data_IF_315914452503
#
_entry.id   IF_315914452503
#
_cell.length_a   1.000
_cell.length_b   1.000
_cell.length_c   1.000
_cell.angle_alpha   90.00
_cell.angle_beta   90.00
_cell.angle_gamma   90.00
#
_symmetry.space_group_name_H-M   'P 1'
#
loop_
_entity.id
_entity.type
_entity.pdbx_description
1 polymer ?
#
# COMPACT_ATOMS: atom_id res chain seq x y z
N UNK A 1 -89.94 -159.51 52.02
CA UNK A 1 -88.37 -160.21 51.89
C UNK A 1 -87.93 -160.45 50.76
N UNK A 2 -87.78 -159.86 49.48
CA UNK A 2 -87.14 -159.10 49.12
C UNK A 2 -86.35 -157.89 47.76
N UNK A 3 -86.95 -157.07 49.17
CA UNK A 3 -86.37 -155.53 49.09
C UNK A 3 -85.13 -155.08 49.51
N UNK A 4 -83.84 -155.81 49.13
CA UNK A 4 -82.77 -155.77 49.74
C UNK A 4 -81.53 -155.82 48.97
N UNK A 5 -81.67 -156.52 47.94
CA UNK A 5 -80.48 -156.79 47.40
C UNK A 5 -79.73 -156.48 46.02
N UNK A 6 -80.73 -155.86 44.39
CA UNK A 6 -80.58 -155.51 43.91
C UNK A 6 -80.77 -153.85 43.20
N UNK A 7 -81.03 -153.12 44.49
CA UNK A 7 -80.17 -151.19 44.15
C UNK A 7 -78.90 -151.50 44.36
N UNK A 8 -77.77 -152.41 44.53
CA UNK A 8 -76.03 -152.59 44.17
C UNK A 8 -76.12 -152.98 42.61
N UNK A 9 -76.85 -153.46 41.69
CA UNK A 9 -76.60 -153.38 40.45
C UNK A 9 -76.74 -152.18 39.51
N UNK A 10 -77.69 -151.78 40.04
CA UNK A 10 -78.07 -150.61 39.05
C UNK A 10 -76.90 -149.44 39.53
N UNK A 11 -75.96 -149.26 40.49
CA UNK A 11 -75.24 -148.32 41.09
C UNK A 11 -73.87 -148.91 40.21
N UNK A 12 -73.38 -150.23 40.30
CA UNK A 12 -72.55 -150.64 39.41
C UNK A 12 -72.32 -150.65 38.04
N UNK A 13 -73.50 -150.65 37.33
CA UNK A 13 -73.70 -150.27 35.80
C UNK A 13 -73.74 -148.83 35.50
N UNK A 14 -74.64 -147.92 36.17
CA UNK A 14 -74.39 -146.71 36.06
C UNK A 14 -72.29 -146.24 36.15
N UNK A 15 -72.04 -146.65 37.38
CA UNK A 15 -70.82 -146.37 37.56
C UNK A 15 -69.60 -146.99 36.58
N UNK A 16 -70.11 -148.20 36.39
CA UNK A 16 -69.45 -148.28 34.94
C UNK A 16 -69.61 -147.73 33.39
N UNK A 17 -70.79 -147.38 33.49
CA UNK A 17 -71.13 -146.42 32.00
C UNK A 17 -70.63 -145.56 32.19
N UNK A 18 -70.76 -144.42 33.09
CA UNK A 18 -69.66 -143.41 33.56
C UNK A 18 -68.16 -143.83 33.50
N UNK A 19 -67.66 -144.72 33.76
CA UNK A 19 -66.55 -144.59 33.80
C UNK A 19 -65.76 -145.11 32.49
N UNK A 20 -66.68 -145.97 31.45
CA UNK A 20 -66.30 -146.26 30.21
C UNK A 20 -67.13 -144.60 29.70
N UNK A 21 -67.80 -143.95 29.80
CA UNK A 21 -67.65 -142.56 29.17
C UNK A 21 -66.80 -141.70 29.34
N UNK A 22 -66.41 -141.88 30.20
CA UNK A 22 -64.70 -141.03 30.95
C UNK A 22 -63.47 -141.25 30.71
N UNK A 23 -63.75 -142.78 29.75
CA UNK A 23 -62.42 -143.02 29.43
C UNK A 23 -62.39 -143.13 27.89
N UNK A 24 -63.71 -142.73 27.49
CA UNK A 24 -63.89 -142.37 25.77
C UNK A 24 -63.59 -140.75 25.78
N UNK A 25 -64.04 -140.45 26.94
CA UNK A 25 -63.83 -138.63 26.03
C UNK A 25 -62.30 -138.49 26.68
N UNK A 26 -61.58 -139.06 27.73
CA UNK A 26 -60.12 -138.91 28.18
C UNK A 26 -59.77 -138.99 26.92
N UNK A 27 -59.89 -140.19 26.05
CA UNK A 27 -59.14 -140.74 24.97
C UNK A 27 -59.68 -139.93 23.28
N UNK A 28 -60.38 -139.03 23.79
CA UNK A 28 -61.46 -138.58 22.41
C UNK A 28 -60.06 -137.24 22.90
N UNK A 29 -60.30 -136.52 23.97
CA UNK A 29 -59.16 -135.66 24.71
C UNK A 29 -57.90 -135.76 24.08
N UNK A 30 -57.50 -136.74 24.40
CA UNK A 30 -56.05 -137.35 23.97
C UNK A 30 -55.55 -137.06 22.26
N UNK A 31 -56.83 -137.34 21.36
CA UNK A 31 -56.76 -137.59 19.97
C UNK A 31 -56.58 -136.08 19.53
N UNK A 32 -57.59 -135.17 20.31
CA UNK A 32 -57.75 -133.84 20.07
C UNK A 32 -56.54 -132.69 20.54
N UNK A 33 -55.81 -133.36 22.20
CA UNK A 33 -54.65 -132.43 21.74
C UNK A 33 -53.11 -133.26 21.08
N UNK A 34 -53.04 -134.67 20.70
CA UNK A 34 -52.18 -135.03 19.66
C UNK A 34 -52.11 -133.93 18.17
N UNK A 35 -53.61 -134.27 17.70
CA UNK A 35 -53.93 -133.23 16.42
C UNK A 35 -53.85 -131.68 16.54
N UNK A 36 -54.00 -131.41 17.54
CA UNK A 36 -53.99 -129.79 17.65
C UNK A 36 -52.21 -129.76 18.16
N UNK A 37 -51.52 -130.66 18.78
CA UNK A 37 -49.96 -130.59 18.53
C UNK A 37 -50.05 -130.70 17.25
N UNK A 38 -49.78 -131.63 16.50
CA UNK A 38 -49.18 -131.59 15.22
C UNK A 38 -49.55 -130.73 14.26
N UNK A 39 -50.70 -130.22 14.67
CA UNK A 39 -51.57 -128.91 13.77
C UNK A 39 -50.76 -127.69 14.41
N UNK A 40 -50.05 -127.17 15.31
CA UNK A 40 -48.97 -126.55 16.21
C UNK A 40 -47.76 -126.47 15.50
N UNK A 41 -47.65 -127.72 15.52
CA UNK A 41 -45.73 -128.04 14.96
C UNK A 41 -45.89 -127.76 13.59
N UNK A 42 -46.71 -127.84 12.67
CA UNK A 42 -46.69 -127.73 11.57
C UNK A 42 -46.93 -126.39 11.23
N UNK A 43 -47.73 -125.32 11.61
CA UNK A 43 -47.73 -124.08 11.65
C UNK A 43 -46.42 -123.31 12.13
N UNK A 44 -45.54 -123.97 13.18
CA UNK A 44 -44.62 -123.53 13.86
C UNK A 44 -43.06 -124.03 13.05
N UNK A 45 -43.34 -124.73 11.89
CA UNK A 45 -42.31 -125.45 10.80
C UNK A 45 -42.53 -124.34 9.95
N UNK A 46 -43.85 -123.93 9.42
CA UNK A 46 -44.44 -122.68 8.21
C UNK A 46 -43.84 -121.62 8.78
N UNK A 47 -44.38 -120.92 10.15
CA UNK A 47 -43.70 -119.82 10.83
C UNK A 47 -41.87 -119.46 10.56
N UNK A 48 -41.46 -120.44 10.40
CA UNK A 48 -40.23 -120.39 10.84
C UNK A 48 -39.28 -120.62 8.96
N UNK A 49 -39.87 -121.19 8.69
CA UNK A 49 -39.95 -121.21 6.86
C UNK A 49 -40.39 -119.55 6.39
N UNK A 50 -40.95 -119.13 6.49
CA UNK A 50 -41.48 -118.10 6.91
C UNK A 50 -40.83 -116.66 7.08
N UNK A 51 -40.02 -116.76 8.49
CA UNK A 51 -39.30 -116.04 9.02
C UNK A 51 -37.84 -116.16 8.04
N UNK A 52 -37.47 -117.54 7.59
CA UNK A 52 -36.35 -117.79 7.12
C UNK A 52 -35.96 -116.57 5.19
N UNK A 53 -37.49 -116.57 5.13
CA UNK A 53 -37.69 -115.77 3.53
C UNK A 53 -37.46 -114.61 3.67
N UNK A 54 -37.66 -114.29 4.59
CA UNK A 54 -38.02 -112.65 5.62
C UNK A 54 -36.52 -112.31 5.64
N UNK A 55 -35.92 -113.11 6.43
CA UNK A 55 -34.62 -112.89 6.33
C UNK A 55 -33.69 -112.65 5.51
N UNK A 56 -33.28 -113.68 4.26
CA UNK A 56 -33.28 -113.67 3.04
C UNK A 56 -33.44 -112.59 2.24
N UNK A 57 -34.65 -111.98 2.23
CA UNK A 57 -34.90 -110.98 1.25
C UNK A 57 -34.37 -109.60 2.11
N UNK A 58 -34.55 -109.62 3.81
CA UNK A 58 -33.61 -108.47 4.49
C UNK A 58 -32.42 -108.22 4.21
N UNK A 59 -31.79 -109.59 4.29
CA UNK A 59 -30.46 -109.73 3.82
C UNK A 59 -29.45 -109.43 2.21
N UNK A 60 -30.87 -109.77 1.47
CA UNK A 60 -30.42 -109.14 -0.28
C UNK A 60 -30.61 -107.71 -0.25
N UNK A 61 -31.72 -107.06 0.26
CA UNK A 61 -32.08 -105.64 0.12
C UNK A 61 -31.11 -105.26 0.94
N UNK A 62 -30.26 -105.16 2.60
CA UNK A 62 -29.33 -104.30 3.14
C UNK A 62 -28.15 -104.52 2.23
N UNK A 63 -27.74 -105.97 1.63
CA UNK A 63 -26.57 -105.59 0.67
C UNK A 63 -27.03 -104.77 -0.58
N UNK A 64 -28.04 -104.66 -1.08
CA UNK A 64 -28.52 -103.76 -2.32
C UNK A 64 -28.22 -102.44 -1.85
N UNK A 65 -29.22 -102.22 -1.00
CA UNK A 65 -28.69 -100.83 -0.23
C UNK A 65 -26.93 -100.16 -0.05
N UNK A 66 -26.17 -101.33 0.92
CA UNK A 66 -24.70 -101.59 1.22
C UNK A 66 -24.33 -100.73 -0.63
N UNK A 67 -24.54 -101.85 -1.64
CA UNK A 67 -24.05 -101.31 -3.09
C UNK A 67 -24.26 -99.78 -3.72
N UNK A 68 -25.69 -99.51 -3.34
CA UNK A 68 -26.32 -98.22 -3.76
C UNK A 68 -25.59 -96.76 -2.83
N UNK A 69 -25.18 -97.12 -1.65
CA UNK A 69 -24.66 -96.22 -0.86
C UNK A 69 -22.80 -96.09 -1.25
N UNK A 70 -22.26 -97.24 -1.61
CA UNK A 70 -20.89 -97.28 -2.19
C UNK A 70 -20.54 -96.30 -3.22
N UNK A 71 -21.72 -96.61 -4.43
CA UNK A 71 -21.94 -96.10 -6.06
C UNK A 71 -21.70 -94.28 -5.67
N UNK A 72 -23.02 -94.14 -4.38
CA UNK A 72 -23.19 -92.74 -4.41
C UNK A 72 -21.56 -92.07 -3.75
N UNK A 73 -21.16 -92.93 -2.72
CA UNK A 73 -19.88 -92.31 -2.44
C UNK A 73 -18.64 -92.22 -3.68
N UNK A 74 -18.87 -93.06 -4.01
CA UNK A 74 -18.00 -92.92 -5.23
C UNK A 74 -18.31 -91.78 -5.95
N UNK A 75 -18.97 -91.45 -6.81
CA UNK A 75 -19.93 -90.31 -7.38
C UNK A 75 -19.46 -89.08 -6.75
N UNK A 76 -19.82 -89.27 -5.28
CA UNK A 76 -19.83 -88.12 -4.70
C UNK A 76 -17.98 -87.30 -4.91
N UNK A 77 -17.05 -88.56 -4.99
CA UNK A 77 -15.60 -88.68 -4.30
C UNK A 77 -15.30 -87.80 -5.88
N UNK A 78 -15.62 -88.50 -7.23
CA UNK A 78 -15.77 -87.99 -7.97
C UNK A 78 -15.98 -86.82 -8.36
N UNK A 79 -17.23 -85.88 -8.02
CA UNK A 79 -17.79 -84.96 -8.15
C UNK A 79 -16.91 -84.08 -6.99
N UNK A 80 -16.32 -84.50 -5.81
CA UNK A 80 -15.55 -83.41 -5.07
C UNK A 80 -14.03 -83.19 -6.02
N UNK A 81 -13.38 -84.01 -6.66
CA UNK A 81 -12.70 -83.71 -6.91
C UNK A 81 -12.62 -82.86 -8.42
N UNK A 82 -13.29 -83.37 -9.05
CA UNK A 82 -14.08 -82.16 -10.15
C UNK A 82 -14.05 -80.68 -9.74
N UNK A 83 -14.72 -80.58 -8.76
CA UNK A 83 -15.14 -79.29 -8.20
C UNK A 83 -13.84 -78.60 -7.53
N UNK A 84 -13.23 -79.84 -6.69
CA UNK A 84 -11.25 -79.14 -6.23
C UNK A 84 -10.48 -78.38 -7.26
N UNK A 85 -10.50 -79.16 -8.56
CA UNK A 85 -10.20 -78.76 -9.62
C UNK A 85 -10.46 -77.51 -10.43
N UNK A 86 -11.77 -77.19 -10.37
CA UNK A 86 -12.44 -76.37 -10.49
C UNK A 86 -11.97 -75.26 -10.17
N UNK A 87 -11.95 -75.12 -8.86
CA UNK A 87 -12.01 -74.01 -7.43
C UNK A 87 -10.28 -73.92 -8.12
N UNK A 88 -9.09 -74.87 -7.65
CA UNK A 88 -7.85 -74.67 -7.78
C UNK A 88 -7.92 -73.37 -9.65
N UNK A 89 -8.30 -74.10 -10.65
CA UNK A 89 -8.30 -73.20 -12.40
C UNK A 89 -8.92 -71.62 -11.87
N UNK A 90 -9.81 -71.50 -11.00
CA UNK A 90 -10.50 -70.28 -10.54
C UNK A 90 -9.51 -69.62 -9.80
N UNK A 91 -8.68 -70.09 -9.30
CA UNK A 91 -7.78 -69.19 -7.82
C UNK A 91 -7.04 -68.70 -8.94
N UNK A 92 -6.01 -69.98 -9.86
CA UNK A 92 -4.87 -69.20 -10.61
C UNK A 92 -5.26 -68.45 -11.63
N UNK A 93 -6.27 -68.31 -12.45
CA UNK A 93 -6.37 -67.65 -13.43
C UNK A 93 -7.04 -65.86 -12.60
N UNK A 94 -7.68 -65.90 -11.39
CA UNK A 94 -7.79 -64.89 -10.23
C UNK A 94 -6.80 -64.33 -10.22
N UNK A 95 -5.70 -65.46 -9.59
CA UNK A 95 -3.92 -64.38 -9.18
C UNK A 95 -3.27 -64.21 -10.54
N UNK A 96 -3.15 -65.14 -11.78
CA UNK A 96 -2.56 -64.55 -13.38
C UNK A 96 -3.28 -62.80 -13.36
N UNK A 97 -4.67 -62.73 -13.02
CA UNK A 97 -5.29 -61.33 -13.90
C UNK A 97 -5.05 -60.60 -12.73
N UNK A 98 -4.79 -60.93 -11.22
CA UNK A 98 -4.54 -59.69 -10.44
C UNK A 98 -3.26 -59.46 -10.74
N UNK A 99 -1.68 -59.96 -10.94
CA UNK A 99 -0.59 -59.71 -11.44
C UNK A 99 -0.76 -58.67 -12.45
N UNK A 100 -1.60 -59.26 -13.58
CA UNK A 100 -1.85 -58.54 -15.00
C UNK A 100 -2.09 -56.69 -14.24
N UNK A 101 -2.85 -56.88 -13.35
CA UNK A 101 -3.61 -55.50 -13.17
C UNK A 101 -2.67 -54.93 -12.20
N UNK A 102 -1.99 -55.23 -11.77
CA UNK A 102 -0.61 -54.73 -10.90
C UNK A 102 0.19 -54.16 -11.51
N UNK A 103 0.85 -54.77 -12.58
CA UNK A 103 1.91 -54.42 -13.27
C UNK A 103 1.12 -53.11 -14.26
N UNK A 104 -0.07 -53.64 -14.82
CA UNK A 104 -0.88 -52.12 -15.70
C UNK A 104 -1.06 -51.00 -14.85
N UNK A 105 -1.16 -51.08 -13.52
CA UNK A 105 -1.50 -50.17 -12.55
C UNK A 105 0.17 -49.40 -12.00
N UNK A 106 1.47 -50.31 -12.20
CA UNK A 106 2.70 -49.49 -11.72
C UNK A 106 3.31 -49.04 -13.21
N UNK A 107 2.89 -49.62 -14.13
CA UNK A 107 3.03 -48.63 -15.48
C UNK A 107 2.38 -47.32 -16.02
N UNK A 108 1.29 -47.45 -15.25
CA UNK A 108 0.56 -46.13 -15.23
C UNK A 108 0.98 -45.16 -14.44
N UNK A 109 1.00 -45.76 -13.43
CA UNK A 109 2.11 -44.77 -11.99
C UNK A 109 3.47 -44.08 -12.67
N UNK A 110 4.32 -44.90 -12.92
CA UNK A 110 5.65 -44.42 -14.07
C UNK A 110 4.89 -43.85 -14.63
N UNK A 111 4.55 -43.99 -15.78
CA UNK A 111 3.85 -42.45 -16.83
C UNK A 111 3.64 -41.36 -16.08
N UNK A 112 2.65 -41.21 -15.49
CA UNK A 112 2.14 -40.16 -14.23
C UNK A 112 2.92 -39.48 -13.37
N UNK A 113 4.03 -40.31 -12.91
CA UNK A 113 5.29 -39.31 -12.26
C UNK A 113 5.88 -38.64 -12.87
N UNK A 114 6.37 -39.50 -14.33
CA UNK A 114 7.37 -38.97 -15.51
C UNK A 114 6.95 -37.80 -16.33
N UNK A 115 5.38 -37.43 -16.27
CA UNK A 115 4.56 -36.33 -16.90
C UNK A 115 4.52 -35.06 -15.64
N UNK A 116 4.39 -35.98 -14.44
CA UNK A 116 4.35 -34.64 -13.36
C UNK A 116 5.87 -33.77 -13.56
N UNK A 117 6.57 -34.50 -13.25
CA UNK A 117 8.09 -34.15 -13.44
C UNK A 117 8.51 -32.80 -14.61
N UNK A 118 7.47 -33.41 -16.14
CA UNK A 118 7.56 -32.66 -17.06
C UNK A 118 7.20 -31.43 -16.94
N UNK A 119 5.57 -31.69 -16.25
CA UNK A 119 5.18 -30.18 -15.92
C UNK A 119 5.31 -29.91 -14.72
N UNK A 120 6.05 -30.00 -13.94
CA UNK A 120 7.03 -28.97 -12.82
C UNK A 120 8.12 -28.75 -13.90
N UNK A 121 8.77 -29.02 -14.43
CA UNK A 121 9.78 -28.71 -15.21
C UNK A 121 9.25 -27.25 -16.72
N UNK A 122 8.33 -27.48 -16.71
CA UNK A 122 7.32 -26.22 -18.07
C UNK A 122 7.19 -24.76 -16.66
N UNK A 123 6.41 -25.16 -16.03
CA UNK A 123 5.90 -24.14 -14.61
C UNK A 123 7.44 -23.74 -14.20
N UNK A 124 8.22 -24.39 -13.88
CA UNK A 124 9.25 -23.33 -13.12
C UNK A 124 10.20 -22.46 -14.86
N UNK A 125 10.07 -23.41 -15.95
CA UNK A 125 10.87 -22.29 -16.69
C UNK A 125 9.38 -21.08 -17.39
N UNK A 126 8.23 -21.84 -17.16
CA UNK A 126 7.40 -20.29 -17.28
C UNK A 126 7.45 -19.04 -16.35
N UNK A 127 8.00 -19.82 -14.76
CA UNK A 127 7.92 -18.90 -13.73
C UNK A 127 9.64 -17.81 -14.08
N UNK A 128 10.11 -18.73 -14.65
CA UNK A 128 11.42 -17.65 -14.51
C UNK A 128 11.46 -16.88 -16.00
N UNK A 129 10.89 -17.50 -16.99
CA UNK A 129 10.18 -16.22 -17.97
C UNK A 129 9.60 -14.75 -17.30
N UNK A 130 8.46 -15.24 -16.58
CA UNK A 130 7.65 -14.45 -15.98
C UNK A 130 8.39 -13.27 -15.12
N UNK A 131 9.47 -13.75 -14.00
CA UNK A 131 10.16 -13.18 -13.18
C UNK A 131 11.18 -12.07 -14.20
N UNK A 132 11.95 -12.68 -15.21
CA UNK A 132 12.88 -11.61 -16.12
C UNK A 132 12.33 -10.82 -16.64
N UNK A 133 10.94 -10.57 -16.90
CA UNK A 133 9.57 -9.85 -18.10
C UNK A 133 9.58 -8.93 -17.01
N UNK A 134 9.31 -9.13 -15.75
CA UNK A 134 8.99 -8.72 -14.77
C UNK A 134 9.97 -7.59 -14.57
N UNK A 135 11.08 -7.98 -14.20
CA UNK A 135 12.15 -6.82 -14.02
C UNK A 135 12.46 -5.91 -14.95
N UNK A 136 12.51 -6.50 -16.40
CA UNK A 136 12.68 -5.49 -17.82
C UNK A 136 11.76 -4.24 -17.33
N UNK A 137 10.45 -4.84 -17.28
CA UNK A 137 9.57 -4.16 -17.10
C UNK A 137 9.60 -2.73 -16.23
N UNK A 138 9.96 -3.31 -15.12
CA UNK A 138 9.98 -2.52 -13.69
C UNK A 138 11.77 -1.31 -14.29
N UNK A 139 12.32 -1.82 -14.76
CA UNK A 139 13.60 -1.10 -15.81
C UNK A 139 13.30 0.06 -16.48
N UNK A 140 12.16 -0.26 -17.04
CA UNK A 140 11.84 0.16 -17.84
C UNK A 140 10.40 1.39 -17.54
N UNK A 141 9.84 1.18 -16.69
CA UNK A 141 8.54 1.75 -15.87
C UNK A 141 10.25 2.65 -14.65
N UNK A 142 10.95 3.05 -14.16
CA UNK A 142 11.90 3.36 -13.68
C UNK A 142 12.70 4.50 -14.52
N UNK A 143 13.00 4.24 -15.48
CA UNK A 143 13.73 4.88 -16.75
C UNK A 143 12.43 5.88 -16.97
N UNK A 144 11.06 5.74 -17.84
CA UNK A 144 10.21 6.75 -17.80
C UNK A 144 9.91 7.84 -16.41
N UNK A 145 10.19 7.28 -15.35
CA UNK A 145 10.03 8.08 -14.39
C UNK A 145 10.99 8.83 -14.08
N UNK A 146 11.76 8.64 -14.32
CA UNK A 146 13.45 9.13 -14.50
C UNK A 146 13.02 10.50 -15.29
N UNK A 147 13.03 10.15 -16.80
CA UNK A 147 12.71 11.34 -17.95
C UNK A 147 11.71 12.14 -17.63
N UNK A 148 10.31 11.84 -17.04
CA UNK A 148 9.02 12.43 -16.57
C UNK A 148 9.50 13.63 -15.16
N UNK A 149 10.34 13.36 -14.62
CA UNK A 149 10.68 14.19 -13.36
C UNK A 149 12.04 15.32 -13.43
N UNK A 150 12.62 14.78 -15.12
CA UNK A 150 13.43 16.01 -15.61
C UNK A 150 12.75 16.78 -16.61
N UNK A 151 12.04 16.59 -17.57
CA UNK A 151 11.06 17.16 -17.93
C UNK A 151 10.35 17.93 -17.21
N UNK A 152 9.50 17.74 -16.02
CA UNK A 152 9.06 18.32 -14.89
C UNK A 152 10.07 19.73 -14.72
N UNK A 153 11.19 19.18 -14.17
CA UNK A 153 12.08 20.63 -14.16
C UNK A 153 12.45 21.16 -15.16
N UNK A 154 12.82 20.71 -16.16
CA UNK A 154 12.44 21.64 -17.56
C UNK A 154 11.11 22.39 -17.27
N UNK A 155 10.44 21.86 -17.41
CA UNK A 155 9.03 23.14 -17.65
C UNK A 155 8.72 23.87 -16.29
N UNK A 156 8.95 23.17 -15.06
CA UNK A 156 9.09 24.62 -13.87
C UNK A 156 10.51 25.31 -14.29
N UNK A 157 11.33 25.18 -14.69
CA UNK A 157 12.53 26.74 -14.88
C UNK A 157 11.75 27.17 -16.08
N UNK A 158 11.32 26.61 -17.19
CA UNK A 158 10.45 27.13 -18.62
C UNK A 158 9.05 27.94 -17.79
N UNK A 159 8.59 27.64 -16.94
CA UNK A 159 7.06 28.23 -16.70
C UNK A 159 7.83 29.53 -15.33
N UNK A 160 8.73 29.38 -14.72
CA UNK A 160 9.87 30.23 -13.71
C UNK A 160 9.97 31.31 -14.48
N UNK A 161 10.86 30.88 -15.93
CA UNK A 161 11.34 31.84 -16.88
C UNK A 161 10.19 32.81 -17.40
N UNK A 162 8.97 31.82 -18.05
CA UNK A 162 8.09 32.83 -18.51
C UNK A 162 7.31 33.51 -17.75
N UNK A 163 7.00 33.25 -16.80
CA UNK A 163 5.38 33.78 -15.84
C UNK A 163 6.38 34.88 -14.83
N UNK A 164 7.88 34.90 -14.77
CA UNK A 164 8.66 35.71 -14.37
C UNK A 164 8.52 37.41 -15.23
N UNK A 165 8.91 36.78 -16.99
CA UNK A 165 8.99 37.82 -17.90
C UNK A 165 7.75 38.83 -18.04
N UNK A 166 6.27 38.20 -17.93
CA UNK A 166 5.17 38.91 -18.57
C UNK A 166 4.75 39.74 -17.54
N UNK A 167 4.54 39.39 -16.50
CA UNK A 167 3.98 40.43 -15.63
C UNK A 167 5.58 41.36 -14.61
N UNK A 168 6.65 41.24 -14.89
CA UNK A 168 7.46 42.43 -14.66
C UNK A 168 7.41 43.13 -15.71
N UNK A 169 7.46 42.23 -17.28
CA UNK A 169 7.52 42.97 -18.66
C UNK A 169 6.07 44.12 -18.20
N UNK A 170 4.76 44.30 -17.80
CA UNK A 170 3.89 44.56 -17.52
C UNK A 170 4.25 45.73 -16.63
N UNK A 171 4.54 45.37 -15.97
CA UNK A 171 4.66 45.83 -14.40
C UNK A 171 5.58 47.18 -14.59
N UNK A 172 7.33 47.07 -15.59
CA UNK A 172 7.81 47.53 -16.30
C UNK A 172 7.50 48.51 -17.53
N UNK A 173 6.51 48.16 -18.49
CA UNK A 173 6.19 49.19 -19.03
C UNK A 173 5.17 49.96 -18.19
N UNK A 174 4.26 49.69 -17.53
CA UNK A 174 3.53 50.45 -16.49
C UNK A 174 4.65 51.46 -15.63
N UNK A 175 5.02 51.09 -15.53
CA UNK A 175 6.13 51.94 -14.77
C UNK A 175 6.70 53.39 -15.67
N UNK A 176 7.42 53.03 -16.74
CA UNK A 176 8.02 53.40 -18.18
C UNK A 176 6.79 54.18 -18.25
N UNK A 177 5.31 53.70 -18.71
CA UNK A 177 4.38 54.80 -19.29
C UNK A 177 4.25 55.65 -18.67
N UNK A 178 4.01 55.54 -16.96
CA UNK A 178 3.55 56.38 -15.80
C UNK A 178 4.67 57.49 -16.14
N UNK A 179 6.41 57.14 -16.21
CA UNK A 179 7.22 58.10 -15.74
C UNK A 179 7.15 58.67 -17.09
N UNK A 180 7.19 58.47 -18.49
CA UNK A 180 6.79 59.39 -19.47
C UNK A 180 6.19 59.46 -19.69
N UNK A 181 5.07 59.87 -19.12
CA UNK A 181 3.42 61.06 -19.68
C UNK A 181 3.37 61.35 -18.20
N UNK A 182 3.83 61.65 -17.19
CA UNK A 182 3.54 62.09 -16.32
C UNK A 182 4.82 62.97 -15.02
N UNK A 183 4.78 63.76 -14.27
CA UNK A 183 5.48 64.24 -13.45
C UNK A 183 5.33 63.28 -12.34
N UNK A 184 6.73 62.95 -11.27
CA UNK A 184 6.79 62.29 -10.30
C UNK A 184 5.35 62.21 -9.62
N UNK A 185 5.32 63.72 -9.26
CA UNK A 185 3.85 63.89 -8.13
C UNK A 185 2.93 63.24 -8.92
N UNK A 186 2.69 63.54 -10.08
CA UNK A 186 1.49 63.23 -10.66
C UNK A 186 1.44 61.24 -10.94
N UNK A 187 2.62 60.66 -11.56
CA UNK A 187 2.94 59.43 -11.18
C UNK A 187 2.61 58.65 -10.22
N UNK A 188 3.06 59.45 -8.99
CA UNK A 188 2.75 58.93 -7.41
C UNK A 188 1.51 58.96 -6.78
N UNK A 189 0.50 59.67 -7.53
CA UNK A 189 -0.66 60.09 -7.65
C UNK A 189 -1.52 59.28 -8.23
N UNK A 190 -0.89 58.82 -9.07
CA UNK A 190 -1.90 57.86 -10.22
C UNK A 190 -1.62 56.58 -9.61
N UNK A 191 -0.38 55.95 -9.07
CA UNK A 191 -0.56 54.87 -8.24
C UNK A 191 -0.93 54.39 -7.30
N UNK A 192 -1.81 55.29 -6.62
CA UNK A 192 -2.58 55.65 -5.12
C UNK A 192 -2.43 54.04 -4.39
N UNK A 193 -2.57 54.57 -2.63
CA UNK A 193 -2.17 53.69 -1.90
C UNK A 193 -2.09 52.55 -1.02
N UNK A 194 -1.30 51.62 -2.67
CA UNK A 194 -0.92 50.31 -2.35
C UNK A 194 0.49 50.31 -2.64
N UNK A 195 1.07 51.14 -3.68
CA UNK A 195 2.74 51.35 -3.87
C UNK A 195 3.45 50.57 -2.53
N UNK A 196 3.89 49.58 -2.58
CA UNK A 196 5.26 49.30 -1.92
C UNK A 196 6.60 50.46 -2.32
N UNK A 197 7.13 50.33 -1.20
CA UNK A 197 8.43 51.70 -1.34
C UNK A 197 9.55 50.85 -2.93
N UNK A 198 9.84 49.43 -2.70
CA UNK A 198 10.54 49.28 -3.94
C UNK A 198 9.66 49.86 -5.42
N UNK A 199 8.59 50.11 -5.83
CA UNK A 199 7.32 50.59 -6.45
C UNK A 199 7.83 52.09 -6.97
N UNK A 200 8.27 52.47 -5.97
CA UNK A 200 8.60 54.15 -5.49
C UNK A 200 9.87 54.18 -5.97
N UNK A 201 10.98 53.32 -5.57
CA UNK A 201 12.31 53.55 -6.31
C UNK A 201 12.24 53.31 -7.74
N UNK A 202 11.77 52.13 -8.20
CA UNK A 202 11.34 52.07 -9.79
C UNK A 202 10.97 53.29 -10.43
N UNK A 203 9.73 54.14 -10.13
CA UNK A 203 9.61 54.80 -10.76
C UNK A 203 10.43 55.95 -10.45
N UNK A 204 11.26 56.89 -9.20
CA UNK A 204 12.51 57.27 -9.68
C UNK A 204 13.65 57.26 -10.59
N UNK A 205 14.23 55.93 -10.72
CA UNK A 205 14.97 55.44 -11.38
C UNK A 205 14.90 55.78 -13.06
N UNK A 206 13.50 55.38 -13.09
CA UNK A 206 13.07 55.17 -14.58
C UNK A 206 12.30 56.95 -14.87
N UNK A 207 12.00 57.98 -14.46
CA UNK A 207 11.61 59.11 -14.20
C UNK A 207 13.91 59.81 -13.97
N UNK A 208 14.63 59.67 -13.55
CA UNK A 208 15.78 60.23 -13.76
C UNK A 208 16.79 59.52 -14.65
N UNK A 209 16.25 58.38 -15.58
CA UNK A 209 16.74 57.63 -16.79
C UNK A 209 16.44 58.43 -17.74
N UNK A 210 14.89 58.24 -18.17
CA UNK A 210 14.34 59.44 -18.81
C UNK A 210 14.21 60.94 -19.02
N UNK A 211 14.68 61.50 -17.75
CA UNK A 211 15.36 63.10 -17.78
C UNK A 211 16.71 62.88 -17.92
N UNK A 212 17.57 61.41 -18.59
CA UNK A 212 18.96 61.98 -18.91
C UNK A 212 19.94 62.01 -17.78
N UNK A 213 19.41 62.29 -16.20
CA UNK A 213 20.28 62.63 -15.42
C UNK A 213 21.67 61.39 -15.32
N UNK A 214 22.58 62.05 -15.50
CA UNK A 214 23.88 61.26 -15.66
C UNK A 214 24.07 61.07 -14.13
N UNK A 215 24.41 59.80 -13.30
CA UNK A 215 24.86 59.27 -12.38
C UNK A 215 26.11 58.65 -12.61
N UNK A 216 27.03 59.31 -11.50
CA UNK A 216 28.12 58.70 -11.62
C UNK A 216 27.98 56.83 -10.46
N UNK A 217 28.91 56.12 -10.93
CA UNK A 217 28.77 55.02 -10.41
C UNK A 217 29.32 55.07 -9.04
N UNK A 218 28.76 54.81 -7.66
CA UNK A 218 29.85 54.55 -6.76
C UNK A 218 30.86 54.11 -6.70
N UNK A 219 31.20 53.70 -5.42
CA UNK A 219 31.80 51.87 -5.30
C UNK A 219 31.50 50.55 -6.30
N UNK A 220 30.94 50.55 -7.06
CA UNK A 220 30.71 49.25 -8.12
C UNK A 220 29.11 49.23 -8.16
N UNK A 221 28.13 50.02 -7.58
CA UNK A 221 27.22 50.21 -7.86
C UNK A 221 26.29 51.18 -7.86
N UNK A 222 24.85 51.06 -8.42
CA UNK A 222 24.35 51.91 -8.60
C UNK A 222 22.85 52.15 -7.69
N UNK A 223 22.17 51.00 -7.08
CA UNK A 223 21.48 50.49 -6.39
C UNK A 223 21.78 49.80 -4.78
N UNK A 224 21.69 50.38 -3.88
CA UNK A 224 21.57 49.50 -2.76
C UNK A 224 20.15 49.46 -2.15
N UNK A 225 19.98 47.80 -1.94
CA UNK A 225 18.75 47.91 -1.36
C UNK A 225 19.33 47.22 0.40
N UNK A 226 18.50 47.81 1.20
CA UNK A 226 18.87 47.66 2.58
C UNK A 226 17.21 46.91 3.22
N UNK A 227 17.87 45.49 3.28
CA UNK A 227 16.50 44.69 3.66
C UNK A 227 15.63 44.31 2.45
N UNK A 228 16.06 42.57 2.17
CA UNK A 228 15.65 41.92 0.84
C UNK A 228 14.26 41.12 0.83
N UNK A 229 14.11 40.51 -0.08
CA UNK A 229 12.97 39.39 -0.05
C UNK A 229 13.31 38.47 0.65
N UNK A 230 12.42 38.61 1.18
CA UNK A 230 11.86 37.76 2.34
C UNK A 230 11.38 36.24 1.93
N UNK A 231 10.49 36.41 1.40
CA UNK A 231 9.64 35.24 0.71
C UNK A 231 9.32 35.22 -0.49
N UNK A 232 9.34 33.98 -1.40
CA UNK A 232 9.18 33.74 -2.78
C UNK A 232 7.63 33.92 -3.29
N UNK A 233 7.05 34.95 -2.71
CA UNK A 233 5.87 35.17 -3.42
C UNK A 233 6.00 36.64 -4.43
N UNK A 234 5.55 36.10 -5.32
CA UNK A 234 5.81 36.79 -6.54
C UNK A 234 5.05 38.52 -6.59
N UNK A 235 4.13 38.75 -5.63
CA UNK A 235 3.94 40.09 -4.92
C UNK A 235 4.43 40.88 -4.27
N UNK A 236 5.63 40.62 -3.62
CA UNK A 236 6.35 41.04 -2.36
C UNK A 236 8.08 41.30 -2.85
N UNK A 237 8.47 41.00 -4.06
CA UNK A 237 9.35 40.84 -4.13
C UNK A 237 10.49 41.72 -4.48
N UNK A 238 11.21 42.72 -3.44
CA UNK A 238 11.46 43.81 -4.00
C UNK A 238 12.62 43.78 -5.00
N UNK A 239 14.03 42.70 -4.32
CA UNK A 239 14.81 42.46 -4.67
C UNK A 239 14.83 41.80 -6.40
N UNK A 240 13.93 41.40 -6.99
CA UNK A 240 13.82 40.65 -7.93
C UNK A 240 13.54 42.06 -9.44
N UNK A 241 12.41 42.42 -9.02
CA UNK A 241 12.00 44.09 -9.48
C UNK A 241 13.07 44.87 -9.88
N UNK A 242 13.57 45.33 -8.67
CA UNK A 242 14.76 46.43 -8.68
C UNK A 242 15.66 45.62 -9.90
N UNK A 243 15.97 44.31 -9.47
CA UNK A 243 16.90 43.31 -10.25
C UNK A 243 16.99 43.44 -11.73
N UNK A 244 15.54 43.63 -12.05
CA UNK A 244 15.04 43.52 -13.47
C UNK A 244 15.54 44.84 -14.28
N UNK A 245 14.97 46.20 -13.84
CA UNK A 245 15.44 47.31 -14.09
C UNK A 245 16.75 47.85 -13.90
N UNK A 246 17.46 47.59 -12.99
CA UNK A 246 18.94 47.33 -13.32
C UNK A 246 19.52 46.74 -14.17
N UNK A 247 19.19 45.56 -14.18
CA UNK A 247 19.37 44.81 -16.25
C UNK A 247 18.67 45.83 -16.97
N UNK A 248 18.11 45.59 -17.39
CA UNK A 248 17.35 46.36 -18.52
C UNK A 248 18.45 47.40 -18.77
N UNK A 249 18.50 48.40 -17.41
CA UNK A 249 19.38 49.18 -18.03
C UNK A 249 20.63 49.44 -17.85
N UNK A 250 21.60 48.35 -18.34
CA UNK A 250 23.18 47.95 -17.42
C UNK A 250 23.66 48.13 -16.45
N UNK A 251 22.70 49.07 -15.33
CA UNK A 251 23.21 49.59 -13.70
C UNK A 251 23.48 48.08 -13.32
N UNK A 252 23.69 48.19 -11.81
CA UNK A 252 24.51 47.48 -10.76
C UNK A 252 23.80 47.72 -9.91
N UNK A 253 23.24 46.41 -8.89
CA UNK A 253 22.46 46.86 -7.86
C UNK A 253 23.05 45.92 -6.76
N UNK A 254 23.16 45.94 -5.45
CA UNK A 254 23.52 45.48 -4.16
C UNK A 254 22.31 44.98 -3.21
N UNK A 255 21.82 44.07 -2.99
CA UNK A 255 21.08 43.72 -1.91
C UNK A 255 21.54 43.53 -0.07
N UNK A 256 21.28 43.97 0.60
CA UNK A 256 21.70 43.79 2.43
C UNK A 256 20.90 43.52 2.83
N UNK A 257 20.73 42.22 3.60
CA UNK A 257 20.22 41.50 4.46
C UNK A 257 20.99 40.91 6.06
N UNK A 258 20.16 41.42 7.36
CA UNK A 258 21.12 40.30 7.94
C UNK A 258 21.09 38.85 8.21
N UNK A 259 19.02 38.44 7.72
CA UNK A 259 19.01 37.03 7.58
C UNK A 259 19.96 36.31 6.46
N UNK A 260 20.87 35.25 6.32
CA UNK A 260 21.41 34.95 5.69
C UNK A 260 20.63 34.17 4.76
N UNK A 261 19.16 33.17 4.79
CA UNK A 261 18.36 32.82 4.30
C UNK A 261 17.67 34.01 3.01
N UNK A 262 17.43 35.30 3.49
CA UNK A 262 17.05 36.24 2.39
C UNK A 262 17.85 36.56 1.90
N UNK A 263 19.34 36.51 2.00
CA UNK A 263 20.23 36.94 0.86
C UNK A 263 20.41 35.90 -0.20
N UNK A 264 20.06 34.11 0.40
CA UNK A 264 20.21 32.95 -0.47
C UNK A 264 19.21 33.39 -1.62
N UNK A 265 18.06 33.57 -1.00
CA UNK A 265 16.84 34.11 -2.19
C UNK A 265 17.51 34.91 -3.15
N UNK A 266 18.19 36.21 -2.96
CA UNK A 266 18.31 37.13 -3.72
C UNK A 266 19.65 36.28 -4.77
N UNK A 267 20.46 35.48 -3.79
CA UNK A 267 21.49 34.84 -4.81
C UNK A 267 20.80 33.54 -5.27
N UNK A 268 19.95 33.04 -5.38
CA UNK A 268 18.58 31.44 -6.31
C UNK A 268 18.72 32.27 -7.37
N UNK A 269 18.27 33.91 -7.58
CA UNK A 269 17.59 34.63 -8.53
C UNK A 269 18.98 35.35 -9.32
N UNK A 270 19.87 35.42 -8.48
CA UNK A 270 20.84 35.89 -9.81
C UNK A 270 21.47 35.22 -10.99
N UNK A 271 21.29 33.79 -11.23
CA UNK A 271 21.14 33.33 -12.15
C UNK A 271 20.16 34.14 -13.25
N UNK A 272 19.17 34.72 -13.26
CA UNK A 272 18.28 35.39 -14.09
C UNK A 272 19.17 37.03 -14.25
N UNK A 273 19.74 37.45 -13.55
CA UNK A 273 20.32 38.74 -13.52
C UNK A 273 21.66 38.94 -13.95
N UNK A 274 22.91 38.16 -13.80
CA UNK A 274 24.29 37.59 -13.74
C UNK A 274 24.87 38.85 -13.26
N UNK A 275 25.95 39.56 -13.49
CA UNK A 275 26.62 40.46 -12.75
C UNK A 275 26.05 41.53 -12.17
N UNK A 276 25.06 42.30 -13.04
CA UNK A 276 24.58 42.93 -12.39
C UNK A 276 23.60 43.09 -10.64
N UNK A 277 23.49 41.58 -10.08
CA UNK A 277 23.10 41.83 -9.29
C UNK A 277 24.37 41.13 -8.02
N UNK A 278 24.53 41.47 -6.72
CA UNK A 278 25.10 41.18 -5.79
C UNK A 278 24.07 41.09 -4.16
N UNK A 279 24.72 39.71 -3.41
CA UNK A 279 23.75 40.12 -2.43
C UNK A 279 24.74 39.94 -1.12
N UNK A 280 24.59 40.65 0.24
CA UNK A 280 25.59 40.47 1.02
C UNK A 280 25.05 40.09 2.52
N UNK A 281 25.25 39.41 3.64
CA UNK A 281 24.91 38.96 4.76
C UNK A 281 25.64 39.94 5.80
N UNK A 282 24.71 40.86 5.74
CA UNK A 282 25.50 41.85 6.94
C UNK A 282 24.09 42.72 7.74
N UNK A 283 24.54 43.27 8.86
CA UNK A 283 23.71 44.38 9.25
C UNK A 283 23.59 45.30 8.08
N UNK A 284 22.39 46.32 7.98
CA UNK A 284 22.23 47.04 7.32
C UNK A 284 22.96 48.60 7.53
N UNK A 285 22.77 48.96 8.52
CA UNK A 285 23.35 49.68 9.06
C UNK A 285 25.38 49.74 9.11
N UNK A 286 25.38 48.48 9.58
CA UNK A 286 26.75 47.74 9.78
C UNK A 286 27.37 48.24 8.19
N UNK A 287 26.73 47.53 7.07
CA UNK A 287 27.30 47.43 5.91
C UNK A 287 27.33 48.75 5.34
N UNK A 288 26.72 49.71 5.61
CA UNK A 288 26.66 51.71 5.46
C UNK A 288 27.67 51.82 6.47
N UNK A 289 28.03 51.81 7.78
CA UNK A 289 29.05 52.01 7.76
C UNK A 289 30.19 51.62 7.65
N UNK A 290 30.67 50.67 7.01
CA UNK A 290 31.78 49.92 6.72
C UNK A 290 31.72 49.95 4.84
N UNK A 291 30.96 50.85 4.27
CA UNK A 291 30.89 50.65 3.34
C UNK A 291 32.74 52.24 2.79
N UNK A 292 33.42 51.46 1.82
CA UNK A 292 34.39 52.72 1.66
C UNK A 292 33.60 53.69 1.04
N UNK A 293 34.23 54.84 0.71
CA UNK A 293 33.85 56.16 -0.57
C UNK A 293 32.35 56.30 -0.12
N UNK A 294 32.33 56.45 -1.54
CA UNK A 294 30.89 57.26 -1.99
C UNK A 294 29.96 56.36 -1.75
N UNK A 295 28.82 56.07 -1.02
CA UNK A 295 28.22 55.29 -1.62
C UNK A 295 26.82 55.78 -3.01
N UNK A 296 26.50 54.88 -3.47
CA UNK A 296 25.26 54.99 -4.55
C UNK A 296 24.24 55.84 -4.42
N UNK A 297 23.94 56.21 -5.73
CA UNK A 297 23.17 57.44 -6.28
C UNK A 297 21.52 57.09 -5.69
N UNK A 298 21.61 55.61 -5.44
CA UNK A 298 19.87 55.03 -4.77
C UNK A 298 20.07 54.25 -4.08
N UNK A 299 19.32 54.44 -3.12
CA UNK A 299 19.40 53.56 -1.49
C UNK A 299 17.83 53.17 -1.31
N UNK A 300 16.98 52.07 -1.01
CA UNK A 300 15.78 51.70 -0.51
C UNK A 300 16.41 50.67 1.05
N UNK A 301 15.34 51.48 1.54
CA UNK A 301 15.42 51.20 3.06
C UNK A 301 14.21 50.38 2.98
N UNK A 302 14.25 48.82 3.53
CA UNK A 302 13.09 48.16 3.80
C UNK A 302 13.52 47.00 4.77
N UNK A 303 14.22 47.15 6.07
CA UNK A 303 14.71 46.55 6.95
C UNK A 303 13.79 46.20 8.34
N UNK A 304 14.53 46.28 9.16
CA UNK A 304 13.71 46.49 10.40
C UNK A 304 12.49 46.05 10.50
N UNK A 305 11.53 45.53 10.84
CA UNK A 305 10.18 45.88 11.17
C UNK A 305 9.36 46.83 12.64
N UNK A 306 8.74 47.49 11.50
CA UNK A 306 8.05 48.36 12.99
C UNK A 306 7.09 47.55 14.24
N UNK A 307 6.42 47.98 15.57
CA UNK A 307 5.81 46.68 16.19
C UNK A 307 4.29 47.06 15.90
N UNK A 308 3.82 46.55 15.10
CA UNK A 308 2.60 46.70 14.58
C UNK A 308 1.54 45.47 15.54
N UNK A 309 2.34 44.27 16.60
CA UNK A 309 1.58 43.50 16.74
C UNK A 309 0.92 42.25 16.55
N UNK A 310 1.39 42.46 15.27
CA UNK A 310 0.98 41.18 14.20
C UNK A 310 2.20 40.24 13.40
N UNK A 311 3.18 40.27 14.00
CA UNK A 311 4.15 39.64 13.33
C UNK A 311 3.98 37.91 13.84
N UNK A 312 4.01 37.10 12.99
CA UNK A 312 4.82 35.12 13.31
C UNK A 312 5.75 35.23 13.81
N UNK A 313 4.98 34.06 14.87
CA UNK A 313 6.17 33.55 16.22
C UNK A 313 7.64 33.48 15.25
N UNK A 314 7.59 32.97 14.23
CA UNK A 314 9.01 32.65 13.11
C UNK A 314 9.55 33.47 13.26
N UNK A 315 8.54 34.86 12.46
CA UNK A 315 9.40 36.05 12.62
C UNK A 315 9.97 37.17 13.76
N UNK A 316 9.65 36.83 15.01
CA UNK A 316 9.95 36.87 16.20
C UNK A 316 11.13 35.88 17.11
N UNK A 317 11.34 34.91 16.79
CA UNK A 317 12.04 34.50 16.63
C UNK A 317 13.32 34.81 15.64
N UNK A 318 13.34 34.70 14.64
CA UNK A 318 14.65 35.13 13.33
C UNK A 318 15.09 36.24 13.92
N UNK A 319 14.47 37.75 14.62
CA UNK A 319 15.19 38.89 15.28
C UNK A 319 15.70 38.73 16.82
N UNK A 320 15.31 37.89 17.23
CA UNK A 320 15.76 37.40 18.45
C UNK A 320 17.22 36.83 18.49
N UNK A 321 17.08 35.84 17.26
CA UNK A 321 18.14 34.82 17.11
C UNK A 321 19.51 35.82 16.57
N UNK A 322 19.09 36.38 15.41
CA UNK A 322 19.65 37.62 14.62
C UNK A 322 20.39 38.78 15.23
N UNK A 323 19.14 39.47 15.72
CA UNK A 323 19.56 40.43 16.46
C UNK A 323 19.43 40.57 17.80
N UNK A 324 19.46 39.76 18.41
CA UNK A 324 19.71 39.72 19.86
C UNK A 324 17.72 40.29 20.77
N UNK A 325 17.07 40.20 20.23
CA UNK A 325 16.02 41.05 20.78
C UNK A 325 14.52 40.52 19.84
N UNK A 326 13.49 40.84 20.54
CA UNK A 326 12.34 40.33 19.95
C UNK A 326 11.90 42.10 18.99
N UNK A 327 11.22 42.33 18.17
CA UNK A 327 10.98 43.36 17.06
C UNK A 327 10.24 44.54 17.93
N UNK A 328 10.87 45.58 17.84
CA UNK A 328 10.31 46.43 19.28
C UNK A 328 10.91 48.02 18.05
N UNK A 329 9.87 49.00 18.44
CA UNK A 329 9.83 50.33 17.90
C UNK A 329 11.22 50.72 18.01
N UNK A 330 12.12 50.81 19.30
CA UNK A 330 12.96 51.53 19.38
C UNK A 330 14.27 51.05 18.51
N UNK A 331 14.15 49.27 18.67
CA UNK A 331 15.57 48.88 17.61
C UNK A 331 15.45 49.36 16.02
N UNK A 332 13.79 49.40 15.88
CA UNK A 332 13.34 49.23 13.99
C UNK A 332 14.04 51.14 13.73
N UNK A 333 13.23 52.45 14.87
CA UNK A 333 14.31 53.32 14.62
C UNK A 333 15.20 53.80 14.81
N UNK A 334 16.20 52.71 15.64
CA UNK A 334 17.59 53.11 15.65
C UNK A 334 18.24 52.56 14.64
N UNK A 335 17.79 51.57 14.02
CA UNK A 335 18.76 50.76 12.85
C UNK A 335 18.42 52.06 11.69
N UNK A 336 16.89 52.56 11.30
CA UNK A 336 16.82 52.93 10.18
C UNK A 336 17.29 54.47 10.42
N UNK A 337 17.43 55.09 11.53
CA UNK A 337 17.98 56.44 11.62
C UNK A 337 19.99 56.05 11.60
N UNK A 338 19.88 54.96 11.94
CA UNK A 338 21.98 54.81 11.54
C UNK A 338 22.57 54.51 10.63
N UNK A 339 21.53 53.80 9.69
CA UNK A 339 21.38 53.94 7.80
C UNK A 339 20.99 55.67 7.24
N UNK A 340 20.51 56.06 7.95
CA UNK A 340 20.07 57.36 7.26
C UNK A 340 21.62 58.51 7.36
N UNK A 341 22.05 58.00 8.90
CA UNK A 341 23.37 58.86 9.17
C UNK A 341 24.56 58.65 8.51
N UNK A 342 24.62 57.54 7.92
CA UNK A 342 25.29 56.62 6.98
C UNK A 342 25.42 57.12 5.48
N UNK A 343 23.77 57.43 5.58
CA UNK A 343 23.34 57.78 4.13
C UNK A 343 23.67 59.38 4.05
N UNK A 344 23.52 60.07 4.55
CA UNK A 344 23.44 61.82 4.73
C UNK A 344 24.92 61.74 4.77
N UNK A 345 25.89 60.78 5.07
CA UNK A 345 27.28 61.60 5.24
C UNK A 345 28.16 61.09 3.89
N UNK A 346 28.02 59.94 3.68
CA UNK A 346 28.62 59.19 2.20
C UNK A 346 27.27 59.21 0.53
N UNK A 347 26.68 60.12 1.23
CA UNK A 347 25.42 60.02 -0.23
C UNK A 347 25.99 61.16 -1.14
N UNK A 348 26.04 60.93 -2.70
CA UNK A 348 26.50 61.88 -3.76
C UNK A 348 25.31 62.95 -3.62
N UNK A 349 25.73 64.20 -4.54
CA UNK A 349 24.55 64.61 -4.56
C UNK A 349 23.55 64.72 -5.21
N UNK A 350 22.02 65.02 -4.86
CA UNK A 350 20.89 64.60 -5.17
C UNK A 350 20.66 63.05 -5.16
N UNK A 351 21.80 62.54 -4.86
CA UNK A 351 21.15 61.13 -4.40
C UNK A 351 19.64 61.28 -3.46
N UNK A 352 18.95 59.86 -3.66
CA UNK A 352 18.03 59.83 -3.23
C UNK A 352 17.89 58.52 -2.29
N UNK A 353 16.70 58.21 -1.23
CA UNK A 353 16.96 57.69 -0.07
C UNK A 353 15.06 57.14 -0.77
N UNK A 354 14.74 56.08 -0.33
CA UNK A 354 13.18 55.66 -0.74
C UNK A 354 13.14 54.74 0.76
N UNK A 355 12.37 54.96 1.69
CA UNK A 355 11.72 54.20 2.82
C UNK A 355 10.18 53.72 2.21
N UNK A 356 10.50 52.52 3.30
CA UNK A 356 9.01 51.63 3.15
C UNK A 356 8.63 51.55 4.53
N UNK A 357 6.70 51.64 4.96
CA UNK A 357 6.08 51.53 6.22
C UNK A 357 6.63 53.28 6.50
N UNK A 358 6.50 53.88 6.23
CA UNK A 358 6.35 55.31 6.61
C UNK A 358 5.38 56.12 6.42
N UNK A 359 4.95 56.45 7.68
CA UNK A 359 3.78 57.05 8.11
C UNK A 359 4.05 58.89 8.68
N UNK A 360 2.85 59.74 8.34
CA UNK A 360 2.53 60.83 8.84
C UNK A 360 1.30 61.21 9.33
N UNK A 361 1.30 61.48 10.41
CA UNK A 361 -0.08 61.07 11.11
C UNK A 361 0.78 62.77 12.36
N UNK A 362 -0.95 63.68 12.54
CA UNK A 362 -0.21 64.46 13.59
C UNK A 362 0.64 65.10 13.76
N UNK A 363 1.01 65.93 12.49
CA UNK A 363 2.43 66.07 12.60
C UNK A 363 4.03 65.38 13.03
N UNK A 364 3.48 64.36 13.31
CA UNK A 364 4.80 63.64 13.63
C UNK A 364 4.89 62.34 12.51
N UNK A 365 6.59 61.90 12.04
CA UNK A 365 6.92 60.95 11.39
C UNK A 365 6.67 59.20 11.81
N UNK A 366 5.66 58.58 11.69
CA UNK A 366 5.89 56.99 12.08
C UNK A 366 6.39 56.07 11.34
N UNK A 367 6.42 55.13 12.36
CA UNK A 367 7.07 53.62 11.20
C UNK A 367 8.63 53.69 11.70
N UNK A 368 9.10 53.19 10.56
CA UNK A 368 10.26 53.00 10.37
C UNK A 368 10.97 54.28 9.79
N UNK A 369 10.40 55.27 9.73
CA UNK A 369 10.61 56.88 9.18
C UNK A 369 11.32 57.81 10.67
N UNK A 370 10.53 56.96 11.40
CA UNK A 370 10.13 58.05 12.49
C UNK A 370 11.70 59.21 13.47
N UNK A 371 12.53 58.64 13.20
CA UNK A 371 13.68 59.09 13.91
C UNK A 371 15.06 59.59 12.84
N UNK A 372 14.75 58.64 11.72
CA UNK A 372 15.58 59.03 10.27
C UNK A 372 14.73 60.10 9.05
N UNK A 373 13.61 59.92 9.11
CA UNK A 373 13.45 61.38 8.35
C UNK A 373 13.27 62.81 8.80
N UNK A 374 13.21 62.75 10.19
CA UNK A 374 13.63 64.58 10.69
C UNK A 374 14.99 64.19 10.49
N UNK A 375 15.83 63.47 10.78
CA UNK A 375 17.64 64.04 10.70
C UNK A 375 17.99 63.94 8.90
N UNK A 376 17.22 63.49 8.22
CA UNK A 376 17.63 63.59 6.92
C UNK A 376 17.38 65.11 6.10
N UNK A 377 15.83 65.42 6.60
CA UNK A 377 15.15 66.70 6.39
C UNK A 377 16.47 68.14 7.00
N UNK A 378 16.88 67.67 8.29
CA UNK A 378 17.63 68.93 8.87
C UNK A 378 19.34 68.89 8.18
N UNK A 379 19.34 67.58 7.64
CA UNK A 379 20.59 67.59 6.97
C UNK A 379 20.88 67.71 5.35
N UNK A 380 19.71 68.46 5.13
CA UNK A 380 19.96 68.61 3.34
C UNK A 380 19.28 67.75 2.40
N UNK A 381 18.23 66.93 2.88
CA UNK A 381 17.19 66.22 2.05
C UNK A 381 15.86 67.22 2.07
N UNK A 382 15.22 66.81 1.00
CA UNK A 382 14.25 67.01 0.71
C UNK A 382 13.20 66.24 0.30
N UNK A 383 11.67 66.39 0.53
CA UNK A 383 10.59 65.51 0.09
C UNK A 383 10.63 65.84 -0.88
N UNK A 384 10.53 64.43 -1.69
CA UNK A 384 10.21 64.42 -3.30
C UNK A 384 9.04 63.73 -3.66
N UNK A 385 8.45 63.30 -3.11
CA UNK A 385 7.46 62.00 -3.18
C UNK A 385 7.04 61.38 -1.93
N UNK A 386 5.39 61.27 -1.61
CA UNK A 386 5.09 60.07 -0.80
C UNK A 386 3.89 59.63 -1.19
N UNK A 387 3.49 58.50 -0.63
CA UNK A 387 1.92 57.33 -0.33
C UNK A 387 1.57 57.86 1.00
N UNK A 388 0.72 57.05 1.08
CA UNK A 388 0.20 57.07 2.80
C UNK A 388 1.15 56.11 3.85
N UNK A 389 2.05 54.96 2.90
CA UNK A 389 3.14 54.43 3.59
C UNK A 389 4.62 54.38 3.01
N UNK A 390 4.87 55.19 1.95
CA UNK A 390 5.98 55.35 1.19
C UNK A 390 6.76 56.69 1.26
N UNK A 391 7.34 56.64 1.51
CA UNK A 391 8.27 58.11 1.66
C UNK A 391 9.66 57.72 0.73
N UNK A 392 9.81 59.05 -0.38
CA UNK A 392 10.86 59.67 -1.27
C UNK A 392 11.94 60.83 -0.86
N UNK A 393 12.80 61.00 -0.29
CA UNK A 393 13.74 61.82 0.26
C UNK A 393 14.86 61.95 -1.08
N UNK A 394 14.77 63.43 -1.14
CA UNK A 394 16.34 63.51 -2.62
C UNK A 394 17.25 64.62 -1.70
N UNK A 395 18.20 64.53 -1.56
CA UNK A 395 19.89 65.32 -1.24
C UNK A 395 19.60 66.39 -2.06
N UNK A 396 19.52 67.49 -1.46
CA UNK A 396 19.60 68.95 -2.40
C UNK A 396 21.17 69.08 -3.08
N UNK A 397 21.28 69.56 -4.27
CA UNK A 397 22.55 69.70 -4.97
C UNK A 397 23.33 70.98 -4.32
N UNK A 398 24.27 70.51 -4.05
CA UNK A 398 24.46 71.44 -3.44
C UNK A 398 26.01 72.83 -4.45
N UNK A 399 24.85 73.61 -4.24
CA UNK A 399 25.16 74.82 -5.28
C UNK A 399 27.20 74.80 -4.44
N UNK A 400 28.09 74.55 -5.55
CA UNK A 400 29.52 74.63 -5.53
C UNK A 400 29.72 76.16 -5.72
N UNK A 401 29.71 77.22 -4.84
CA UNK A 401 29.97 78.78 -5.04
C UNK A 401 31.16 78.78 -5.77
#
# INVERSE_FOLDING_TARGET
MYFLLLGFAGSFYFIWSLKAQLNNSIQQLQREIESTGEVSNKKSKEFECEIGVIRKISDEKSKEFECEVEALREILNEKGKEFECEIESIRKNSDETSKEFECEIESIRKISDEKSKELECEIESIRKISDENSKEFECEIESIRKCLNEKSKEFECELAVGRVADVEQLSMMLAITTAAKYDLNQGFQMLNRTLHGHSALILVLLCDILKGVKREKGNGFHVIEIGSTREKFWTQGSSGRISAVCRAFGMTFKSVDIDPKNTENVIDIKKFYGNSLEAETMAGESFLEEYKGSLPPYIYIDAYDYDHGKHSKERQERYEVLQGGKISDEACWKMHYDCAVQFVEKCPNEGVVVFDDVFYENNEWLGKGKTAVPYMLDNGFELEARTGNTLVLRKVAQVTA
#
